data_IF_217650185123
#
_entry.id   IF_217650185123
#
_cell.length_a   1.000
_cell.length_b   1.000
_cell.length_c   1.000
_cell.angle_alpha   90.00
_cell.angle_beta   90.00
_cell.angle_gamma   90.00
#
_symmetry.space_group_name_H-M   'P 1'
#
loop_
_entity.id
_entity.type
_entity.pdbx_description
1 polymer ?
#
# COMPACT_ATOMS: atom_id res chain seq x y z
N UNK A 1 -60.50 -8.10 2.28
CA UNK A 1 -59.55 -9.33 2.43
C UNK A 1 -58.05 -8.42 2.30
N UNK A 2 -57.76 -8.69 3.52
CA UNK A 2 -56.74 -8.34 3.44
C UNK A 2 -55.84 -9.47 4.62
N UNK A 3 -55.05 -10.90 4.51
CA UNK A 3 -54.45 -11.95 5.30
C UNK A 3 -53.06 -11.03 6.28
N UNK A 4 -53.15 -11.58 7.23
CA UNK A 4 -52.11 -10.86 7.89
C UNK A 4 -51.78 -12.51 8.03
N UNK A 5 -49.96 -12.59 7.92
CA UNK A 5 -49.13 -13.72 7.85
C UNK A 5 -47.48 -13.04 8.76
N UNK A 6 -47.82 -13.22 10.00
CA UNK A 6 -46.46 -13.46 10.71
C UNK A 6 -45.37 -14.74 9.99
N UNK A 7 -44.23 -14.35 10.13
CA UNK A 7 -43.21 -15.33 9.93
C UNK A 7 -41.91 -15.61 11.55
N UNK A 8 -41.89 -16.37 11.85
CA UNK A 8 -41.40 -16.38 13.04
C UNK A 8 -40.43 -16.33 12.92
N UNK A 9 -39.45 -15.96 14.01
CA UNK A 9 -37.96 -16.38 13.87
C UNK A 9 -37.67 -17.57 14.74
N UNK A 10 -36.68 -18.32 13.59
CA UNK A 10 -35.92 -19.37 14.55
C UNK A 10 -34.72 -18.84 14.32
N UNK A 11 -34.21 -18.95 15.86
CA UNK A 11 -33.00 -19.17 16.54
C UNK A 11 -32.41 -20.16 16.18
N UNK A 12 -31.34 -20.49 15.62
CA UNK A 12 -30.58 -22.02 16.01
C UNK A 12 -29.39 -21.46 16.48
N UNK A 13 -29.19 -22.54 17.72
CA UNK A 13 -28.46 -22.14 18.68
C UNK A 13 -27.43 -23.48 18.68
N UNK A 14 -26.62 -23.64 17.76
CA UNK A 14 -25.64 -24.96 18.14
C UNK A 14 -24.67 -24.84 18.92
N UNK A 15 -24.94 -25.39 20.29
CA UNK A 15 -23.65 -25.21 20.66
C UNK A 15 -23.39 -26.64 20.88
N UNK A 16 -22.23 -27.11 21.11
CA UNK A 16 -21.44 -28.61 21.46
C UNK A 16 -19.96 -27.87 22.26
N UNK A 17 -19.82 -28.19 23.41
CA UNK A 17 -18.78 -28.30 24.21
C UNK A 17 -18.82 -29.73 25.22
N UNK A 18 -17.94 -30.23 24.66
CA UNK A 18 -17.21 -31.37 25.48
C UNK A 18 -15.46 -31.80 24.68
N UNK A 19 -14.27 -31.35 24.97
CA UNK A 19 -13.61 -32.11 26.49
C UNK A 19 -12.84 -32.97 25.74
N UNK A 20 -11.13 -33.52 26.51
CA UNK A 20 -10.62 -32.46 26.48
C UNK A 20 -8.73 -33.34 26.71
N UNK A 21 -7.78 -32.37 26.56
CA UNK A 21 -6.53 -33.40 26.37
C UNK A 21 -5.23 -32.42 25.92
N UNK A 22 -5.31 -31.27 25.65
CA UNK A 22 -3.88 -31.36 25.90
C UNK A 22 -3.58 -29.46 26.30
N UNK A 23 -2.22 -29.46 27.38
CA UNK A 23 -2.08 -28.22 27.85
C UNK A 23 -1.17 -27.03 26.62
N UNK A 24 -2.21 -26.63 25.95
CA UNK A 24 -1.68 -25.81 24.93
C UNK A 24 -1.65 -24.52 25.56
N UNK A 25 -0.67 -23.44 25.85
CA UNK A 25 -0.73 -22.33 26.54
C UNK A 25 -1.60 -21.71 25.10
N UNK A 26 -2.29 -20.49 25.52
CA UNK A 26 -3.09 -19.73 24.23
C UNK A 26 -2.33 -19.14 23.54
N UNK A 27 -2.01 -19.85 22.22
CA UNK A 27 -1.54 -19.16 20.73
C UNK A 27 -1.82 -17.45 21.26
N UNK A 28 0.07 -17.28 21.14
CA UNK A 28 -0.02 -15.64 21.37
C UNK A 28 -0.55 -14.91 20.17
N UNK A 29 -0.32 -15.33 18.69
CA UNK A 29 -0.74 -14.49 18.08
C UNK A 29 -2.74 -14.66 17.97
N UNK A 30 -3.27 -15.83 18.32
CA UNK A 30 -4.55 -15.46 18.67
C UNK A 30 -5.41 -14.59 19.72
N UNK A 31 -4.61 -14.19 20.31
CA UNK A 31 -5.05 -13.02 21.27
C UNK A 31 -5.50 -11.42 21.08
N UNK A 32 -6.50 -11.03 20.40
CA UNK A 32 -7.00 -9.91 20.88
C UNK A 32 -6.84 -8.46 20.10
N UNK A 33 -6.86 -8.97 18.27
CA UNK A 33 -6.83 -8.19 17.32
C UNK A 33 -8.35 -8.22 16.94
N UNK A 34 -9.05 -7.22 17.14
CA UNK A 34 -10.48 -6.90 16.48
C UNK A 34 -10.13 -7.08 14.79
N UNK A 35 -10.79 -7.70 14.75
CA UNK A 35 -10.60 -8.38 13.03
C UNK A 35 -11.17 -6.82 12.25
N UNK A 36 -10.74 -6.20 11.85
CA UNK A 36 -10.62 -5.14 10.73
C UNK A 36 -11.02 -6.10 9.51
N UNK A 37 -11.70 -5.75 8.82
CA UNK A 37 -12.22 -6.33 7.23
C UNK A 37 -11.68 -6.24 6.02
N UNK A 38 -10.58 -5.13 6.16
CA UNK A 38 -9.69 -5.33 5.57
C UNK A 38 -7.98 -5.63 5.95
N UNK A 39 -7.11 -5.54 5.61
CA UNK A 39 -5.49 -5.05 5.58
C UNK A 39 -4.64 -4.05 5.51
N UNK A 40 -5.22 -3.48 4.54
CA UNK A 40 -4.85 -2.14 4.13
C UNK A 40 -5.88 -0.79 3.74
N UNK A 41 -5.92 0.23 3.64
CA UNK A 41 -6.65 1.24 2.82
C UNK A 41 -5.59 1.88 1.86
N UNK A 42 -6.21 2.06 0.71
CA UNK A 42 -5.11 2.61 -0.32
C UNK A 42 -4.77 4.09 -0.13
N UNK A 43 -4.43 4.78 -0.79
CA UNK A 43 -4.38 6.41 -0.51
C UNK A 43 -5.96 6.80 -0.97
N UNK A 44 -6.43 6.38 -1.87
CA UNK A 44 -7.86 7.00 -2.17
C UNK A 44 -9.09 6.28 -1.71
N UNK A 45 -8.52 5.96 -0.49
CA UNK A 45 -9.40 5.52 0.67
C UNK A 45 -10.88 4.03 0.37
N UNK A 46 -9.65 3.11 -0.68
CA UNK A 46 -10.13 1.81 -0.62
C UNK A 46 -9.88 0.99 0.19
N UNK A 47 -11.03 -0.23 0.73
CA UNK A 47 -10.87 -0.75 1.93
C UNK A 47 -9.88 -2.05 0.54
N UNK A 48 -8.84 -2.27 1.25
CA UNK A 48 -8.03 -3.53 0.69
C UNK A 48 -8.55 -4.84 1.49
N UNK A 49 -9.18 -5.56 0.80
CA UNK A 49 -9.27 -7.09 1.36
C UNK A 49 -8.50 -8.37 0.42
N UNK A 50 -7.31 -9.00 1.27
CA UNK A 50 -7.14 -10.21 1.04
C UNK A 50 -7.77 -11.09 0.16
N UNK A 51 -7.77 -12.04 -0.92
CA UNK A 51 -8.56 -13.05 -1.54
C UNK A 51 -8.03 -13.87 -0.72
N UNK A 52 -9.26 -14.74 -0.78
CA UNK A 52 -9.50 -16.24 0.20
C UNK A 52 -7.92 -16.94 -0.40
N UNK A 53 -7.31 -17.38 0.94
CA UNK A 53 -6.02 -18.53 0.50
C UNK A 53 -6.29 -19.36 -0.13
N UNK A 54 -5.30 -19.52 -0.74
CA UNK A 54 -5.26 -21.26 -1.62
C UNK A 54 -4.91 -22.61 -0.47
N UNK A 55 -5.35 -23.58 -1.05
CA UNK A 55 -5.55 -24.84 0.05
C UNK A 55 -3.69 -25.49 0.44
N UNK A 56 -3.35 -25.14 -0.37
CA UNK A 56 -1.36 -24.92 -0.50
C UNK A 56 -1.16 -23.68 0.56
N UNK A 57 -1.35 -22.74 0.55
CA UNK A 57 -1.22 -21.49 1.22
C UNK A 57 -1.35 -21.87 2.66
N UNK A 58 -2.92 -22.69 3.02
CA UNK A 58 -3.53 -22.80 4.18
C UNK A 58 -2.23 -23.96 5.06
N UNK A 59 -2.04 -25.34 4.24
CA UNK A 59 -1.71 -26.20 4.48
C UNK A 59 0.07 -25.60 5.00
N UNK A 60 0.73 -24.80 4.22
CA UNK A 60 2.27 -24.30 5.11
C UNK A 60 2.00 -23.65 5.78
N UNK A 61 0.84 -22.90 6.31
CA UNK A 61 1.06 -22.10 6.92
C UNK A 61 0.29 -23.15 9.12
N UNK A 62 -0.15 -24.05 8.26
CA UNK A 62 -0.35 -25.25 9.25
C UNK A 62 0.84 -26.04 9.60
N UNK A 63 1.55 -26.12 8.79
CA UNK A 63 2.93 -26.58 8.72
C UNK A 63 3.70 -25.61 9.61
N UNK A 64 4.00 -24.66 9.49
CA UNK A 64 5.00 -23.75 10.11
C UNK A 64 4.54 -23.29 11.58
N UNK A 65 3.18 -23.14 11.92
CA UNK A 65 2.34 -23.11 13.30
C UNK A 65 2.72 -24.68 13.96
N UNK A 66 3.02 -25.80 12.99
CA UNK A 66 3.72 -27.04 13.91
C UNK A 66 5.35 -26.95 14.22
N UNK A 67 5.55 -26.40 13.61
CA UNK A 67 7.31 -26.26 13.55
C UNK A 67 7.35 -25.01 15.28
N UNK A 68 6.54 -23.83 14.72
CA UNK A 68 6.65 -23.07 15.77
C UNK A 68 6.36 -23.49 17.39
N UNK A 69 5.42 -24.33 17.65
CA UNK A 69 4.77 -24.87 18.16
C UNK A 69 5.88 -25.71 19.44
N UNK A 70 6.53 -26.51 18.21
CA UNK A 70 7.64 -27.36 18.85
C UNK A 70 9.04 -26.32 19.26
N UNK A 71 9.33 -25.57 18.90
CA UNK A 71 10.35 -24.57 18.84
C UNK A 71 10.10 -23.32 18.48
N UNK A 72 10.06 -22.06 19.32
CA UNK A 72 9.75 -20.83 18.98
C UNK A 72 10.96 -20.15 18.61
N UNK A 73 11.82 -20.45 17.81
CA UNK A 73 13.11 -19.79 17.98
C UNK A 73 12.78 -18.74 16.80
N UNK A 74 13.90 -17.93 16.43
CA UNK A 74 13.94 -16.83 15.35
C UNK A 74 13.68 -17.40 13.82
N UNK A 75 14.07 -18.43 13.70
CA UNK A 75 13.78 -19.08 12.09
C UNK A 75 12.20 -19.00 12.25
N UNK A 76 11.81 -19.77 13.26
CA UNK A 76 10.32 -20.00 12.86
C UNK A 76 9.05 -18.70 13.44
N UNK A 77 9.57 -17.81 14.42
CA UNK A 77 9.01 -17.00 14.07
C UNK A 77 9.12 -15.91 12.66
N UNK A 78 9.90 -16.09 11.97
CA UNK A 78 9.97 -15.87 10.71
C UNK A 78 9.12 -16.49 9.69
N UNK A 79 9.41 -17.71 9.87
CA UNK A 79 8.50 -18.84 8.80
C UNK A 79 7.35 -18.09 9.30
N UNK A 80 6.67 -18.22 10.14
CA UNK A 80 5.45 -18.36 10.72
C UNK A 80 4.93 -16.86 10.08
N UNK A 81 5.67 -15.31 10.33
CA UNK A 81 5.04 -14.83 9.75
C UNK A 81 4.99 -14.15 8.54
N UNK A 82 5.69 -14.91 7.87
CA UNK A 82 6.05 -15.19 6.53
C UNK A 82 4.41 -16.01 5.58
N UNK A 83 4.13 -17.39 6.48
CA UNK A 83 3.48 -18.15 6.13
C UNK A 83 1.55 -16.89 6.30
N UNK A 84 1.39 -16.89 7.51
CA UNK A 84 0.39 -15.45 7.57
C UNK A 84 0.29 -14.84 6.46
N UNK A 85 1.33 -13.95 6.16
CA UNK A 85 1.13 -12.83 5.04
C UNK A 85 0.92 -13.77 4.07
N UNK A 86 1.75 -14.73 3.31
CA UNK A 86 0.72 -15.56 2.31
C UNK A 86 -0.92 -15.87 2.29
N UNK A 87 -1.34 -15.97 3.62
CA UNK A 87 -2.24 -16.14 3.59
C UNK A 87 -3.35 -14.96 3.14
N UNK A 88 -2.29 -13.88 3.13
CA UNK A 88 -2.97 -12.64 2.53
C UNK A 88 -3.33 -11.56 4.39
N UNK A 89 -2.98 -12.54 5.18
CA UNK A 89 -3.22 -11.64 6.45
C UNK A 89 -1.66 -11.18 7.17
N UNK A 90 -1.62 -9.64 6.57
CA UNK A 90 -0.64 -9.66 6.65
C UNK A 90 -0.40 -8.40 7.74
N UNK A 91 -1.41 -7.69 8.83
CA UNK A 91 -1.66 -7.37 9.71
C UNK A 91 -1.36 -8.01 11.12
N UNK A 92 -2.19 -9.59 10.84
CA UNK A 92 -1.48 -10.88 11.73
C UNK A 92 -0.52 -11.21 11.72
N UNK A 93 0.47 -11.01 10.71
CA UNK A 93 1.73 -11.35 10.31
C UNK A 93 2.99 -10.08 10.99
N UNK A 94 2.24 -8.90 11.10
CA UNK A 94 2.67 -7.58 11.12
C UNK A 94 2.56 -7.57 13.12
N UNK A 95 1.92 -8.45 13.46
CA UNK A 95 1.86 -9.16 15.01
C UNK A 95 2.62 -9.79 15.35
N UNK A 96 2.96 -11.28 14.73
CA UNK A 96 3.83 -12.17 14.83
C UNK A 96 5.54 -11.63 15.11
N UNK A 97 5.91 -10.62 13.97
CA UNK A 97 6.70 -10.29 13.81
C UNK A 97 7.35 -9.30 15.22
N UNK A 98 6.22 -8.79 15.47
CA UNK A 98 6.28 -7.78 16.75
C UNK A 98 6.60 -8.41 17.74
N UNK A 99 5.76 -9.76 18.18
CA UNK A 99 6.07 -10.62 19.44
C UNK A 99 7.90 -11.35 19.07
N UNK A 100 7.98 -11.86 17.95
CA UNK A 100 9.32 -12.25 17.68
C UNK A 100 10.17 -11.15 17.83
N UNK A 101 10.03 -9.98 17.71
CA UNK A 101 11.00 -8.89 18.06
C UNK A 101 11.02 -8.37 19.67
N UNK A 102 9.81 -8.57 20.57
CA UNK A 102 10.05 -8.76 21.66
C UNK A 102 10.95 -10.15 22.22
N UNK A 103 11.01 -10.91 21.75
CA UNK A 103 12.28 -12.27 21.81
C UNK A 103 13.27 -11.89 21.59
N UNK A 104 13.80 -11.68 20.45
CA UNK A 104 15.11 -11.29 19.63
C UNK A 104 14.86 -10.10 19.18
N UNK A 105 15.07 -8.74 20.05
CA UNK A 105 15.28 -7.50 19.74
C UNK A 105 16.51 -7.33 18.67
N UNK A 106 17.54 -7.69 18.76
CA UNK A 106 18.60 -7.38 17.80
C UNK A 106 18.55 -7.84 16.55
N UNK A 107 17.33 -8.80 16.06
CA UNK A 107 17.04 -9.47 14.57
C UNK A 107 16.91 -8.41 13.21
N UNK A 108 18.08 -8.11 13.11
CA UNK A 108 17.71 -7.06 11.58
C UNK A 108 16.60 -8.33 10.99
N UNK A 109 16.74 -9.65 10.73
CA UNK A 109 16.04 -9.92 9.50
C UNK A 109 14.55 -10.13 10.32
N UNK A 110 14.07 -10.15 11.07
CA UNK A 110 12.62 -10.10 11.95
C UNK A 110 11.77 -8.50 11.66
N UNK A 111 12.74 -7.20 11.68
CA UNK A 111 12.82 -6.16 11.20
C UNK A 111 12.64 -5.69 9.76
N UNK A 112 13.27 -7.04 8.93
CA UNK A 112 13.67 -6.57 7.43
C UNK A 112 12.08 -7.53 7.22
N UNK A 113 11.31 -8.16 7.57
CA UNK A 113 10.66 -8.92 7.42
C UNK A 113 8.90 -7.77 7.85
N UNK A 114 9.14 -7.42 9.34
CA UNK A 114 8.11 -6.91 9.51
C UNK A 114 8.02 -5.42 8.35
N UNK A 115 8.71 -4.76 8.03
CA UNK A 115 9.04 -3.61 7.61
C UNK A 115 8.13 -4.16 6.19
N UNK A 116 8.67 -4.82 5.26
CA UNK A 116 8.44 -5.57 3.88
C UNK A 116 6.44 -5.64 4.32
N UNK A 117 5.95 -5.94 5.07
CA UNK A 117 4.51 -6.24 5.73
C UNK A 117 4.16 -4.89 5.92
N UNK A 118 4.58 -4.01 6.58
CA UNK A 118 4.35 -2.46 6.77
C UNK A 118 4.42 -2.11 4.86
N UNK A 119 5.27 -2.34 4.29
CA UNK A 119 5.19 -1.72 2.82
C UNK A 119 3.63 -1.99 2.18
N UNK A 120 3.66 -3.66 2.57
CA UNK A 120 2.05 -3.79 1.82
C UNK A 120 1.00 -2.95 2.24
N UNK A 121 1.08 -3.29 3.84
CA UNK A 121 -0.45 -2.37 4.20
C UNK A 121 -0.33 -0.51 4.46
N UNK A 122 0.78 -0.18 2.85
CA UNK A 122 0.72 1.28 3.00
C UNK A 122 1.22 2.21 4.51
N UNK A 123 1.46 1.87 5.52
CA UNK A 123 2.72 2.50 6.35
C UNK A 123 4.46 2.23 5.89
N UNK A 124 4.61 3.21 5.01
CA UNK A 124 5.75 3.78 4.65
C UNK A 124 6.48 3.79 6.10
N UNK A 125 6.67 4.80 6.66
CA UNK A 125 7.34 4.87 7.65
C UNK A 125 7.15 4.56 8.89
N UNK A 126 6.43 3.26 9.10
CA UNK A 126 6.84 2.49 9.93
C UNK A 126 7.63 1.01 8.96
N UNK A 127 7.69 1.08 7.60
CA UNK A 127 8.47 0.31 7.18
C UNK A 127 10.09 1.02 6.84
N UNK A 128 10.06 2.11 6.46
CA UNK A 128 11.18 2.87 6.96
C UNK A 128 11.97 2.38 8.01
N UNK A 129 11.34 2.57 9.27
CA UNK A 129 11.82 2.86 10.77
C UNK A 129 12.57 1.37 10.91
N UNK A 130 11.97 0.27 10.56
CA UNK A 130 12.34 -1.26 10.80
C UNK A 130 13.38 -1.18 9.74
N UNK A 131 13.15 -1.23 8.37
CA UNK A 131 14.40 -1.74 7.24
C UNK A 131 15.65 -0.44 7.79
N UNK A 132 15.65 0.90 8.27
CA UNK A 132 17.23 1.43 8.96
C UNK A 132 17.56 0.81 9.93
N UNK A 133 16.79 0.23 11.12
CA UNK A 133 16.98 -0.40 12.09
C UNK A 133 17.68 -1.68 11.67
N UNK A 134 16.85 -2.72 11.17
CA UNK A 134 17.95 -3.67 10.19
C UNK A 134 19.16 -3.76 9.61
N UNK A 135 19.06 -2.47 8.43
CA UNK A 135 20.53 -1.89 8.00
C UNK A 135 21.28 -2.10 9.31
N UNK A 136 21.62 -0.90 10.04
CA UNK A 136 22.47 -0.61 11.34
C UNK A 136 23.01 -1.89 12.09
N UNK A 137 21.90 -3.07 12.27
CA UNK A 137 22.14 -3.92 12.64
C UNK A 137 22.87 -5.51 11.66
N UNK A 138 22.28 -5.32 10.42
CA UNK A 138 23.33 -6.16 9.63
C UNK A 138 24.76 -5.00 9.37
N UNK A 139 25.02 -4.09 9.82
CA UNK A 139 26.24 -3.72 9.64
C UNK A 139 27.17 -4.72 9.74
N UNK A 140 28.42 -4.91 9.06
CA UNK A 140 29.27 -5.66 9.61
C UNK A 140 28.90 -7.27 9.83
N UNK A 141 27.76 -7.77 9.46
CA UNK A 141 27.36 -9.22 9.31
C UNK A 141 27.92 -9.37 7.91
N UNK A 142 28.37 -10.92 8.29
CA UNK A 142 28.44 -11.73 6.60
C UNK A 142 27.22 -11.60 5.55
N UNK A 143 27.62 -12.03 4.89
CA UNK A 143 26.91 -12.36 4.16
C UNK A 143 25.81 -13.14 4.34
N UNK A 144 24.53 -13.10 4.25
CA UNK A 144 23.70 -14.34 4.68
C UNK A 144 22.54 -14.72 3.65
N UNK A 145 22.31 -16.33 2.99
CA UNK A 145 21.71 -16.28 2.53
C UNK A 145 20.31 -16.49 2.66
N UNK A 146 19.10 -15.96 2.56
CA UNK A 146 17.81 -15.85 2.80
C UNK A 146 17.02 -16.58 2.11
N UNK A 147 16.39 -17.84 1.89
CA UNK A 147 15.93 -18.54 1.47
C UNK A 147 14.70 -18.36 1.65
N UNK A 148 13.65 -18.40 -0.03
CA UNK A 148 12.77 -18.33 -0.45
C UNK A 148 11.62 -18.37 0.19
N UNK A 149 10.50 -17.75 0.13
CA UNK A 149 9.56 -18.22 0.98
C UNK A 149 8.51 -19.04 -0.36
N UNK A 150 8.83 -18.56 -0.99
CA UNK A 150 7.84 -20.29 -2.24
C UNK A 150 9.51 -20.20 -3.10
N UNK A 151 9.82 -21.72 -2.86
CA UNK A 151 10.60 -22.22 -3.81
C UNK A 151 10.93 -21.56 -5.29
N UNK A 152 11.65 -21.46 -5.76
CA UNK A 152 11.59 -21.32 -7.35
C UNK A 152 11.78 -22.94 -8.16
N UNK A 153 12.05 -23.08 -9.22
CA UNK A 153 12.02 -24.33 -9.37
C UNK A 153 13.05 -24.77 -9.31
N UNK A 154 14.14 -24.26 -8.95
CA UNK A 154 15.73 -24.97 -9.04
C UNK A 154 15.92 -24.98 -7.79
N UNK A 155 15.09 -24.37 -6.76
CA UNK A 155 15.20 -25.00 -5.78
C UNK A 155 16.82 -23.74 -5.20
N UNK A 156 17.20 -23.18 -5.47
CA UNK A 156 18.29 -22.29 -5.16
C UNK A 156 17.44 -20.85 -4.63
N UNK A 157 18.19 -20.11 -3.54
CA UNK A 157 17.84 -18.97 -3.12
C UNK A 157 18.44 -17.75 -4.20
N UNK A 158 17.83 -16.84 -4.83
CA UNK A 158 18.59 -16.11 -5.46
C UNK A 158 18.63 -14.34 -4.31
N UNK A 159 18.71 -14.81 -3.40
CA UNK A 159 18.94 -13.12 -2.54
C UNK A 159 19.56 -13.77 -0.95
N UNK A 160 19.96 -12.32 -0.35
CA UNK A 160 20.49 -12.46 0.56
C UNK A 160 19.74 -11.40 1.55
N UNK A 161 20.21 -11.72 3.37
CA UNK A 161 19.56 -10.68 4.25
C UNK A 161 20.03 -9.26 3.76
N UNK A 162 20.65 -9.00 3.36
CA UNK A 162 21.20 -7.60 3.11
C UNK A 162 20.69 -6.91 1.86
N UNK A 163 21.12 -7.56 0.88
CA UNK A 163 19.96 -7.73 -0.39
C UNK A 163 19.09 -6.62 -0.16
N UNK A 164 18.30 -7.71 0.77
CA UNK A 164 16.67 -7.81 0.77
C UNK A 164 16.60 -6.70 2.00
N UNK A 165 16.86 -6.00 2.80
CA UNK A 165 16.86 -4.81 3.51
C UNK A 165 17.16 -3.54 2.69
N UNK A 166 18.60 -3.68 2.30
CA UNK A 166 18.44 -2.22 1.00
C UNK A 166 17.01 -2.01 0.00
N UNK A 167 17.12 -3.53 -0.62
CA UNK A 167 15.93 -3.55 -1.91
C UNK A 167 14.86 -2.67 -1.28
N UNK A 168 14.55 -3.58 -0.23
CA UNK A 168 12.95 -2.60 -0.02
C UNK A 168 12.87 -1.45 0.86
N UNK A 169 14.19 -0.79 1.84
CA UNK A 169 14.31 0.39 1.98
C UNK A 169 14.45 1.36 1.02
N UNK A 170 15.03 1.14 0.02
CA UNK A 170 15.54 1.68 -1.19
C UNK A 170 13.85 1.76 -2.06
N UNK A 171 12.87 0.77 -2.13
CA UNK A 171 11.65 0.91 -2.66
C UNK A 171 10.90 1.39 -1.52
N UNK A 172 10.70 1.37 -0.02
CA UNK A 172 10.03 2.14 0.98
C UNK A 172 9.96 4.23 0.50
N UNK A 173 11.34 4.21 0.64
CA UNK A 173 11.97 5.56 -0.10
C UNK A 173 11.29 5.57 -1.40
N UNK A 174 11.80 5.24 -2.46
CA UNK A 174 10.71 5.76 -3.58
C UNK A 174 9.24 6.01 -3.56
N UNK A 175 8.37 5.10 -2.66
CA UNK A 175 7.02 4.92 -2.63
C UNK A 175 6.79 6.63 -1.43
N UNK A 176 7.75 6.65 -0.75
CA UNK A 176 7.75 7.95 -0.40
C UNK A 176 7.97 9.19 -0.53
N UNK A 177 8.52 9.16 -2.12
CA UNK A 177 9.68 10.14 -3.32
C UNK A 177 10.52 10.74 -2.10
N UNK A 178 11.61 9.97 -1.89
CA UNK A 178 12.65 10.55 -1.22
C UNK A 178 13.96 9.77 -1.75
N UNK A 179 13.80 10.36 -2.84
CA UNK A 179 14.50 9.73 -4.19
C UNK A 179 16.06 9.90 -4.03
N UNK A 180 16.56 10.83 -2.98
CA UNK A 180 17.86 10.98 -2.57
C UNK A 180 18.25 9.77 -1.73
N UNK A 181 17.29 9.33 -0.47
CA UNK A 181 17.81 8.40 0.42
C UNK A 181 17.44 6.80 -0.39
N UNK A 182 16.50 7.21 -1.44
CA UNK A 182 15.87 5.32 -2.64
C UNK A 182 17.29 5.32 -3.05
N UNK A 183 17.94 6.23 -3.92
CA UNK A 183 19.07 5.96 -4.87
C UNK A 183 20.02 5.69 -3.93
N UNK A 184 20.56 5.98 -2.70
CA UNK A 184 21.55 5.97 -1.81
C UNK A 184 21.05 4.40 -1.14
N UNK A 185 20.51 4.27 -0.80
CA UNK A 185 18.85 2.65 -0.54
C UNK A 185 19.90 1.54 -1.50
N UNK A 186 19.75 1.98 -2.96
CA UNK A 186 19.78 0.86 -3.82
C UNK A 186 21.16 0.48 -4.80
N UNK A 187 22.03 1.99 -4.15
CA UNK A 187 23.19 2.00 -4.61
C UNK A 187 24.08 1.05 -3.98
N UNK A 188 23.67 1.11 -2.35
CA UNK A 188 24.03 0.17 -1.15
C UNK A 188 23.65 -1.45 -1.87
N UNK A 189 22.69 -1.77 -1.97
CA UNK A 189 21.38 -2.88 -2.26
C UNK A 189 22.43 -3.85 -3.48
N UNK A 190 22.91 -2.99 -4.37
CA UNK A 190 23.66 -3.46 -5.79
C UNK A 190 24.93 -3.81 -5.43
N UNK A 191 25.62 -3.45 -4.19
CA UNK A 191 26.54 -3.81 -3.39
C UNK A 191 26.36 -5.73 -3.11
N UNK A 192 25.55 -6.09 -2.85
CA UNK A 192 24.70 -7.23 -1.81
C UNK A 192 24.29 -7.94 -3.14
N UNK A 193 24.01 -7.62 -4.45
CA UNK A 193 23.52 -8.38 -5.51
C UNK A 193 24.66 -9.27 -5.89
N UNK A 194 24.36 -10.10 -6.01
CA UNK A 194 25.83 -11.69 -6.00
C UNK A 194 25.38 -12.51 -7.10
N UNK A 195 23.94 -12.79 -7.81
CA UNK A 195 22.83 -13.44 -9.25
C UNK A 195 22.72 -12.46 -9.86
N UNK A 196 22.48 -12.77 -11.21
CA UNK A 196 22.01 -12.26 -12.10
C UNK A 196 20.14 -11.15 -11.89
N UNK A 197 19.59 -12.27 -11.17
CA UNK A 197 18.29 -11.63 -10.23
C UNK A 197 18.01 -10.71 -9.62
N UNK A 198 19.14 -10.91 -8.85
CA UNK A 198 19.33 -9.56 -7.71
C UNK A 198 19.77 -8.30 -8.26
N UNK A 199 20.67 -8.78 -9.28
CA UNK A 199 21.31 -7.20 -10.38
C UNK A 199 20.16 -7.01 -10.94
N UNK A 200 19.13 -7.30 -11.63
CA UNK A 200 18.14 -6.92 -12.78
C UNK A 200 17.11 -6.49 -11.56
N UNK A 201 16.83 -6.93 -10.22
CA UNK A 201 15.76 -6.19 -9.57
C UNK A 201 16.18 -5.41 -8.60
N UNK A 202 17.56 -4.89 -7.94
CA UNK A 202 17.77 -3.60 -7.79
C UNK A 202 18.00 -2.83 -9.01
N UNK A 203 18.69 -3.07 -10.25
CA UNK A 203 18.53 -2.22 -10.92
C UNK A 203 16.96 -1.77 -12.07
N UNK A 204 16.49 -2.07 -12.05
CA UNK A 204 15.27 -2.06 -12.45
C UNK A 204 14.56 -0.72 -11.54
N UNK A 205 14.43 -0.50 -10.20
CA UNK A 205 13.92 0.33 -9.29
C UNK A 205 15.14 1.29 -9.62
N UNK A 206 16.07 1.29 -9.37
CA UNK A 206 17.22 2.22 -9.31
C UNK A 206 17.40 2.64 -10.69
N UNK A 207 16.92 2.66 -11.52
CA UNK A 207 16.60 3.18 -13.30
C UNK A 207 15.51 3.83 -13.00
N UNK A 208 14.37 3.47 -12.48
CA UNK A 208 13.39 4.63 -12.41
C UNK A 208 13.33 6.17 -11.69
N UNK A 209 14.57 5.61 -10.33
CA UNK A 209 15.01 6.53 -9.57
C UNK A 209 15.58 7.81 -10.90
N UNK A 210 16.31 7.31 -11.07
CA UNK A 210 17.82 8.38 -11.97
C UNK A 210 16.84 8.40 -12.90
N UNK A 211 16.21 7.94 -13.55
CA UNK A 211 15.04 8.56 -14.88
C UNK A 211 14.21 9.55 -14.02
N UNK A 212 13.78 9.88 -12.59
CA UNK A 212 12.99 10.57 -11.87
C UNK A 212 13.47 11.65 -11.66
N UNK A 213 14.87 11.82 -11.26
CA UNK A 213 15.53 12.63 -10.89
C UNK A 213 16.43 13.44 -12.00
N UNK A 214 16.33 13.30 -13.37
CA UNK A 214 16.55 13.51 -14.12
C UNK A 214 18.10 13.46 -14.71
N UNK A 215 19.00 12.14 -13.93
CA UNK A 215 20.10 11.78 -14.06
C UNK A 215 20.00 10.74 -15.47
N UNK A 216 19.95 11.36 -16.62
CA UNK A 216 19.86 10.50 -17.74
C UNK A 216 21.22 9.34 -17.98
N UNK A 217 22.00 10.30 -17.76
CA UNK A 217 23.33 9.14 -18.75
C UNK A 217 23.95 8.20 -17.70
N UNK A 218 23.66 8.42 -16.13
CA UNK A 218 23.89 7.40 -15.21
C UNK A 218 22.31 6.22 -15.38
N UNK A 219 21.51 6.77 -15.54
CA UNK A 219 20.56 5.74 -15.97
C UNK A 219 20.93 5.07 -17.26
N UNK A 220 21.59 5.19 -18.41
CA UNK A 220 21.89 4.78 -19.10
C UNK A 220 23.11 3.90 -18.82
N UNK A 221 24.31 4.65 -18.26
CA UNK A 221 25.37 3.42 -17.42
C UNK A 221 24.75 2.70 -16.63
N UNK A 222 23.80 2.67 -16.15
CA UNK A 222 23.30 1.36 -15.28
C UNK A 222 22.83 0.26 -15.76
N UNK A 223 21.77 0.71 -17.42
CA UNK A 223 20.82 -0.32 -17.83
C UNK A 223 22.51 -0.85 -19.20
N UNK A 224 23.75 -0.50 -19.19
CA UNK A 224 25.12 -0.89 -19.85
C UNK A 224 25.34 -2.26 -19.76
N UNK A 225 25.08 -3.02 -18.68
CA UNK A 225 25.49 -4.19 -17.48
C UNK A 225 23.95 -5.31 -18.15
N UNK A 226 22.98 -4.59 -18.47
CA UNK A 226 21.84 -5.38 -18.20
C UNK A 226 21.36 -5.80 -19.85
N UNK A 227 20.97 -7.19 -20.41
CA UNK A 227 21.32 -7.71 -21.68
C UNK A 227 21.02 -9.12 -21.35
N UNK A 228 20.11 -9.42 -22.76
CA UNK A 228 18.90 -10.89 -22.87
C UNK A 228 19.98 -11.96 -22.34
N UNK A 229 21.20 -12.37 -22.32
CA UNK A 229 21.89 -13.34 -21.95
C UNK A 229 21.96 -13.97 -20.52
N UNK A 230 21.58 -12.70 -19.52
CA UNK A 230 21.33 -13.09 -18.07
C UNK A 230 20.64 -14.27 -17.47
N UNK A 231 21.49 -14.92 -16.78
CA UNK A 231 20.51 -16.55 -16.49
C UNK A 231 19.66 -16.04 -15.10
N UNK A 232 18.80 -15.71 -15.27
CA UNK A 232 17.72 -15.40 -14.17
C UNK A 232 17.14 -17.04 -13.70
N UNK A 233 16.50 -17.42 -12.50
CA UNK A 233 15.91 -17.91 -12.02
C UNK A 233 14.27 -17.33 -12.03
N UNK A 234 14.23 -16.48 -11.68
CA UNK A 234 13.11 -15.40 -11.45
C UNK A 234 13.05 -14.14 -11.75
N UNK A 235 12.11 -13.25 -11.98
CA UNK A 235 12.47 -11.35 -12.31
C UNK A 235 12.46 -11.53 -13.50
N UNK A 236 11.85 -12.25 -14.36
CA UNK A 236 11.61 -12.55 -15.59
C UNK A 236 11.42 -11.07 -16.38
N UNK A 237 9.88 -10.82 -15.92
CA UNK A 237 9.37 -9.36 -16.40
C UNK A 237 10.11 -8.35 -16.23
N UNK A 238 11.02 -8.18 -14.93
CA UNK A 238 12.22 -6.77 -14.31
C UNK A 238 12.97 -6.92 -15.30
N UNK A 239 13.57 -8.31 -15.83
CA UNK A 239 14.09 -7.99 -16.93
C UNK A 239 14.09 -7.47 -18.64
N UNK A 240 12.86 -8.09 -18.48
CA UNK A 240 12.00 -7.58 -20.02
C UNK A 240 11.37 -5.77 -19.81
N UNK A 241 11.66 -5.48 -18.63
CA UNK A 241 11.13 -3.90 -18.12
C UNK A 241 12.16 -3.34 -18.66
N UNK A 242 13.62 -3.46 -18.63
CA UNK A 242 14.91 -2.83 -18.60
C UNK A 242 15.16 -2.98 -19.66
N UNK A 243 15.22 -3.57 -20.54
CA UNK A 243 15.02 -4.38 -22.11
C UNK A 243 14.48 -3.14 -23.27
N UNK A 244 13.33 -3.01 -22.28
CA UNK A 244 12.43 -1.84 -23.20
C UNK A 244 12.73 -0.32 -23.16
N UNK A 245 12.93 -0.71 -21.43
CA UNK A 245 13.76 1.03 -21.12
C UNK A 245 15.13 1.54 -21.92
N UNK A 246 15.67 0.48 -22.72
CA UNK A 246 16.97 0.29 -23.20
C UNK A 246 16.75 0.21 -24.70
N UNK A 247 15.46 0.21 -25.20
CA UNK A 247 15.15 -0.08 -26.42
C UNK A 247 15.52 -1.54 -27.09
N UNK A 248 16.08 -2.54 -26.38
CA UNK A 248 16.04 -3.50 -27.17
C UNK A 248 14.90 -4.38 -26.93
N UNK A 249 13.80 -4.08 -26.57
CA UNK A 249 12.31 -4.72 -26.47
C UNK A 249 11.32 -3.27 -27.01
N UNK A 250 10.67 -3.62 -27.95
CA UNK A 250 9.80 -2.89 -28.47
C UNK A 250 8.91 -2.44 -27.29
N UNK A 251 7.50 -1.14 -27.39
CA UNK A 251 7.07 -1.24 -25.88
C UNK A 251 5.49 -1.99 -26.42
N UNK A 252 5.31 -2.22 -27.66
CA UNK A 252 4.32 -3.09 -27.87
C UNK A 252 4.37 -4.45 -27.34
N UNK A 253 5.68 -5.16 -27.68
CA UNK A 253 6.10 -6.48 -27.24
C UNK A 253 5.75 -6.54 -25.91
N UNK A 254 6.48 -5.78 -25.02
CA UNK A 254 6.85 -5.49 -23.78
C UNK A 254 5.72 -5.88 -23.02
N UNK A 255 4.40 -5.32 -23.55
CA UNK A 255 2.73 -5.02 -23.01
C UNK A 255 2.37 -6.73 -23.82
N UNK A 256 2.94 -7.17 -24.48
CA UNK A 256 2.33 -8.68 -24.85
C UNK A 256 2.59 -9.58 -23.99
N UNK A 257 1.69 -9.34 -22.90
CA UNK A 257 1.67 -10.97 -21.62
C UNK A 257 2.29 -11.74 -22.31
N UNK A 258 2.64 -12.95 -21.05
CA UNK A 258 3.45 -14.18 -21.74
C UNK A 258 2.53 -15.14 -21.16
N UNK A 259 2.92 -16.65 -22.05
CA UNK A 259 1.77 -17.71 -21.29
C UNK A 259 2.51 -17.80 -20.47
N UNK A 260 1.33 -18.24 -19.28
CA UNK A 260 1.29 -18.64 -17.88
C UNK A 260 2.08 -17.22 -16.68
N UNK A 261 1.54 -16.33 -17.44
CA UNK A 261 2.27 -15.30 -16.06
C UNK A 261 1.62 -14.85 -15.38
N UNK A 262 2.51 -14.35 -13.92
CA UNK A 262 1.66 -14.15 -13.19
C UNK A 262 0.89 -13.14 -12.82
N UNK A 263 0.15 -12.84 -11.82
CA UNK A 263 -0.64 -11.62 -11.78
C UNK A 263 0.47 -10.48 -11.30
N UNK A 264 1.93 -10.42 -10.94
CA UNK A 264 3.10 -9.94 -10.25
C UNK A 264 3.52 -9.53 -11.47
N UNK A 265 3.92 -10.69 -12.52
CA UNK A 265 4.64 -10.12 -14.07
C UNK A 265 3.78 -8.86 -14.52
N UNK A 266 2.24 -9.23 -14.83
CA UNK A 266 1.74 -8.59 -15.30
C UNK A 266 1.31 -6.95 -15.20
N UNK A 267 1.80 -6.87 -13.06
CA UNK A 267 1.79 -5.88 -12.52
C UNK A 267 2.98 -5.05 -12.78
N UNK A 268 4.26 -5.83 -13.24
CA UNK A 268 5.23 -5.42 -13.77
C UNK A 268 5.22 -4.67 -15.15
N UNK A 269 4.60 -5.33 -15.85
CA UNK A 269 4.68 -4.80 -17.27
C UNK A 269 3.20 -3.69 -17.20
N UNK A 270 2.32 -3.44 -16.64
CA UNK A 270 1.39 -2.41 -16.64
C UNK A 270 1.99 -1.99 -15.72
N UNK A 271 2.60 -1.19 -14.72
CA UNK A 271 3.38 -0.07 -14.08
C UNK A 271 4.84 0.13 -15.01
N UNK A 272 5.52 -0.79 -15.87
CA UNK A 272 6.86 -0.22 -16.69
C UNK A 272 5.97 0.51 -17.98
N UNK A 273 4.64 0.29 -18.40
CA UNK A 273 3.94 1.04 -19.65
C UNK A 273 3.79 2.16 -18.77
N UNK A 274 3.02 2.37 -18.02
CA UNK A 274 2.42 3.63 -17.41
C UNK A 274 3.65 4.12 -17.27
N UNK A 275 4.78 4.25 -16.61
CA UNK A 275 5.90 5.12 -16.49
C UNK A 275 6.32 5.47 -17.47
N UNK A 276 6.89 4.84 -19.04
CA UNK A 276 7.04 5.16 -20.34
C UNK A 276 6.07 6.14 -20.89
N UNK A 277 4.70 5.73 -20.54
CA UNK A 277 3.51 6.79 -21.21
C UNK A 277 4.19 7.91 -20.36
N UNK A 278 4.00 8.51 -18.96
CA UNK A 278 4.72 9.72 -18.44
C UNK A 278 5.97 10.20 -18.70
N UNK A 279 7.06 9.54 -19.46
CA UNK A 279 8.24 10.05 -19.28
C UNK A 279 7.91 10.84 -20.99
N UNK A 280 7.14 10.21 -22.21
CA UNK A 280 6.67 10.61 -23.56
C UNK A 280 5.66 11.72 -22.92
N UNK A 281 4.77 12.06 -21.89
CA UNK A 281 4.36 13.02 -22.26
C UNK A 281 2.72 13.05 -22.08
N UNK A 282 2.65 11.63 -22.09
CA UNK A 282 1.01 10.69 -21.83
C UNK A 282 0.57 10.52 -20.49
N UNK A 283 0.08 11.78 -19.80
CA UNK A 283 -0.48 11.82 -18.45
C UNK A 283 -1.63 11.21 -18.34
N UNK A 284 -2.72 11.14 -19.68
CA UNK A 284 -3.87 10.57 -19.46
C UNK A 284 -3.94 9.02 -19.75
N UNK A 285 -3.07 8.50 -20.99
CA UNK A 285 -2.82 7.58 -20.76
C UNK A 285 -2.27 6.38 -19.96
N UNK A 286 -0.83 7.41 -19.06
CA UNK A 286 -0.89 6.41 -17.40
C UNK A 286 -1.54 7.07 -16.62
N UNK A 287 -2.50 7.66 -16.24
CA UNK A 287 -3.33 8.24 -15.15
C UNK A 287 -4.35 6.68 -15.18
N UNK A 288 -4.88 6.34 -16.92
CA UNK A 288 -5.88 4.96 -16.72
C UNK A 288 -5.24 3.85 -16.55
N UNK A 289 -3.79 3.61 -16.80
CA UNK A 289 -3.38 2.16 -16.75
C UNK A 289 -3.13 1.93 -15.09
N UNK A 290 -2.98 3.53 -14.60
CA UNK A 290 -2.35 3.25 -13.07
C UNK A 290 -3.95 2.93 -12.12
N UNK A 291 -4.89 4.03 -12.77
CA UNK A 291 -6.22 3.49 -12.20
C UNK A 291 -6.63 2.16 -12.49
N UNK A 292 -6.46 1.30 -13.60
CA UNK A 292 -7.04 -0.31 -14.40
C UNK A 292 -5.91 -1.05 -13.00
N UNK A 293 -4.83 -0.22 -12.84
CA UNK A 293 -4.24 -1.29 -12.21
C UNK A 293 -4.63 -1.43 -10.77
N UNK A 294 -5.11 -0.56 -9.70
CA UNK A 294 -5.59 0.07 -8.32
C UNK A 294 -6.75 -1.05 -8.82
N UNK A 295 -7.59 -1.33 -9.52
CA UNK A 295 -8.75 -2.39 -9.60
C UNK A 295 -8.35 -3.77 -9.24
N UNK A 296 -6.98 -4.13 -9.46
CA UNK A 296 -6.53 -5.43 -9.57
C UNK A 296 -6.44 -6.21 -7.89
N UNK A 297 -6.99 -7.56 -7.78
CA UNK A 297 -6.66 -7.69 -6.90
C UNK A 297 -5.20 -8.66 -6.07
N UNK A 298 -4.38 -8.44 -6.99
CA UNK A 298 -2.84 -8.26 -6.23
C UNK A 298 -2.65 -6.91 -6.14
N UNK A 299 -3.00 -6.31 -5.12
CA UNK A 299 -3.35 -4.80 -4.87
C UNK A 299 -1.58 -4.61 -4.05
N UNK A 300 -1.40 -6.02 -2.91
CA UNK A 300 -0.07 -6.04 -2.19
C UNK A 300 1.04 -6.08 -3.18
N UNK A 301 1.05 -5.78 -4.26
CA UNK A 301 2.34 -6.25 -5.20
C UNK A 301 3.16 -4.83 -5.39
N UNK A 302 4.18 -4.75 -5.71
CA UNK A 302 5.02 -3.28 -5.34
C UNK A 302 4.43 -2.49 -6.49
N UNK A 303 4.50 -3.17 -7.71
CA UNK A 303 3.99 -2.11 -9.15
C UNK A 303 2.61 -1.95 -8.73
N UNK A 304 1.96 -2.50 -7.95
CA UNK A 304 0.49 -1.32 -7.86
C UNK A 304 0.69 -0.70 -6.58
N UNK A 305 1.29 -1.07 -5.58
CA UNK A 305 1.93 0.10 -4.87
C UNK A 305 2.34 1.26 -5.39
N UNK A 306 3.24 1.37 -6.42
CA UNK A 306 4.05 2.28 -6.68
C UNK A 306 3.05 2.72 -7.79
N UNK A 307 2.13 2.24 -8.79
CA UNK A 307 1.41 2.88 -9.16
C UNK A 307 0.32 3.56 -8.73
N UNK A 308 -0.08 3.18 -7.54
CA UNK A 308 -0.73 4.26 -6.76
C UNK A 308 0.09 5.64 -5.93
N UNK A 309 0.90 5.61 -5.90
CA UNK A 309 1.75 6.51 -5.79
C UNK A 309 2.15 7.66 -6.54
N UNK A 310 2.36 7.09 -7.75
CA UNK A 310 2.11 7.90 -9.31
C UNK A 310 1.00 8.40 -9.38
N UNK A 311 -0.14 8.00 -9.28
CA UNK A 311 -1.66 8.44 -9.76
C UNK A 311 -1.82 9.35 -8.33
N UNK A 312 -1.43 8.98 -6.72
CA UNK A 312 -1.84 10.37 -6.38
C UNK A 312 -0.78 11.27 -6.83
N UNK A 313 0.60 11.53 -7.48
CA UNK A 313 1.23 12.90 -8.42
C UNK A 313 0.29 13.03 -8.87
N UNK A 314 -0.44 12.89 -10.11
CA UNK A 314 -1.12 13.34 -11.21
C UNK A 314 -2.63 13.67 -10.53
N UNK A 315 -2.78 12.79 -9.67
CA UNK A 315 -4.12 13.80 -8.91
C UNK A 315 -3.99 15.27 -8.06
N UNK A 316 -2.52 14.77 -7.20
CA UNK A 316 -1.95 16.30 -6.93
C UNK A 316 -1.90 17.56 -7.98
N UNK A 317 -1.15 16.77 -8.82
CA UNK A 317 -1.12 17.61 -9.88
C UNK A 317 -2.12 18.60 -10.67
N UNK A 318 -3.52 17.60 -11.37
CA UNK A 318 -4.07 17.91 -11.85
C UNK A 318 -5.22 17.17 -11.23
N UNK A 319 -6.12 17.26 -10.02
CA UNK A 319 -7.32 16.58 -9.41
C UNK A 319 -8.44 16.62 -10.59
N UNK A 320 -9.24 15.54 -10.82
CA UNK A 320 -10.44 15.34 -11.63
C UNK A 320 -11.79 15.60 -10.61
N UNK A 321 -12.20 16.82 -10.87
CA UNK A 321 -13.47 17.29 -10.66
C UNK A 321 -14.88 17.36 -11.35
N UNK A 322 -14.33 16.54 -12.40
CA UNK A 322 -15.63 16.05 -13.46
C UNK A 322 -16.95 15.63 -13.15
N UNK A 323 -16.70 15.15 -11.50
CA UNK A 323 -17.70 14.94 -11.05
C UNK A 323 -18.21 15.24 -9.62
N UNK A 324 -18.86 15.05 -8.87
CA UNK A 324 -18.87 15.14 -7.26
C UNK A 324 -18.11 13.94 -6.59
N UNK A 325 -17.81 13.48 -7.14
CA UNK A 325 -17.73 11.69 -6.36
C UNK A 325 -16.42 11.76 -6.64
N UNK A 326 -15.47 11.93 -8.37
CA UNK A 326 -14.64 11.87 -8.51
C UNK A 326 -13.44 13.39 -7.37
N UNK A 327 -14.16 14.65 -7.48
CA UNK A 327 -13.55 15.53 -6.47
C UNK A 327 -13.61 14.97 -4.75
N UNK A 328 -14.76 14.13 -5.00
CA UNK A 328 -14.44 13.39 -3.15
C UNK A 328 -13.34 12.71 -2.94
N UNK A 329 -12.68 12.04 -4.13
CA UNK A 329 -12.15 10.89 -4.36
C UNK A 329 -10.72 11.71 -3.79
N UNK A 330 -10.45 13.05 -4.93
CA UNK A 330 -9.50 13.87 -4.99
C UNK A 330 -9.43 14.18 -3.25
N UNK A 331 -9.99 14.46 -2.77
CA UNK A 331 -10.81 15.15 -1.24
C UNK A 331 -9.94 14.16 -0.23
N UNK A 332 -10.19 12.76 -0.59
CA UNK A 332 -10.18 11.68 0.49
C UNK A 332 -8.71 11.27 0.13
N UNK A 333 -8.05 11.77 -0.90
CA UNK A 333 -6.04 11.58 -0.95
C UNK A 333 -5.68 12.78 -0.38
N UNK A 334 -6.40 13.94 -0.14
CA UNK A 334 -5.82 14.75 0.25
C UNK A 334 -5.78 14.87 2.00
N UNK A 335 -6.60 13.92 2.44
CA UNK A 335 -6.62 13.76 3.91
C UNK A 335 -5.51 12.43 4.09
N UNK A 336 -5.57 11.51 3.25
CA UNK A 336 -4.50 10.41 3.37
C UNK A 336 -2.88 10.66 3.22
N UNK A 337 -2.74 11.77 2.30
CA UNK A 337 -1.11 12.62 2.28
C UNK A 337 -1.35 13.73 3.12
N UNK A 338 -2.24 14.39 3.66
CA UNK A 338 -2.27 15.49 4.26
C UNK A 338 -2.06 16.95 3.88
N UNK A 339 -2.31 17.17 2.02
CA UNK A 339 -1.82 17.72 1.10
C UNK A 339 -2.54 18.98 1.29
N UNK A 340 -1.99 20.20 2.03
CA UNK A 340 -2.73 21.38 1.76
C UNK A 340 -2.84 22.26 0.45
N UNK A 341 -2.06 21.94 -0.39
CA UNK A 341 -2.19 22.64 -1.77
C UNK A 341 -3.44 21.68 -2.81
N UNK A 342 -3.35 20.42 -2.67
CA UNK A 342 -4.79 19.53 -3.01
C UNK A 342 -6.42 19.94 -2.13
N UNK A 343 -5.89 19.97 -0.92
CA UNK A 343 -7.46 20.86 -0.46
C UNK A 343 -7.43 21.89 -0.96
N UNK A 344 -6.74 22.98 -1.10
CA UNK A 344 -6.99 23.93 -1.47
C UNK A 344 -7.55 24.13 -3.30
N UNK A 345 -7.06 23.43 -3.56
CA UNK A 345 -7.85 23.55 -4.99
C UNK A 345 -9.17 22.40 -5.16
N UNK A 346 -9.52 21.82 -4.15
CA UNK A 346 -11.18 21.30 -4.38
C UNK A 346 -11.90 22.17 -3.52
N UNK A 347 -11.76 22.85 -2.71
CA UNK A 347 -12.99 23.45 -2.31
C UNK A 347 -13.29 25.44 -2.93
N UNK A 348 -14.05 26.11 -2.81
CA UNK A 348 -14.70 26.78 -3.40
C UNK A 348 -13.63 28.14 -2.72
N UNK A 349 -12.77 28.88 -3.63
CA UNK A 349 -11.81 29.97 -2.87
C UNK A 349 -12.48 31.14 -2.16
N UNK A 350 -13.70 31.22 -1.55
CA UNK A 350 -14.23 32.37 -0.49
C UNK A 350 -14.60 32.54 0.43
N UNK A 351 -15.01 33.57 0.97
CA UNK A 351 -15.00 33.66 2.16
C UNK A 351 -16.28 33.03 2.59
N UNK A 352 -17.41 32.32 1.85
CA UNK A 352 -18.36 31.80 2.10
C UNK A 352 -17.90 30.42 2.00
N UNK A 353 -17.06 29.77 1.96
CA UNK A 353 -16.78 28.55 2.39
C UNK A 353 -17.10 27.98 3.72
N UNK A 354 -17.68 26.91 4.24
CA UNK A 354 -17.67 26.61 5.20
C UNK A 354 -17.41 25.13 5.87
N UNK A 355 -16.99 24.75 6.56
CA UNK A 355 -16.23 23.63 7.85
C UNK A 355 -16.82 23.55 8.70
N UNK A 356 -17.38 22.38 9.36
CA UNK A 356 -17.44 21.66 10.61
C UNK A 356 -16.95 20.45 10.56
N UNK A 357 -15.93 20.96 11.59
CA UNK A 357 -15.21 19.57 11.88
C UNK A 357 -16.18 18.54 12.90
N UNK A 358 -15.86 16.92 13.60
CA UNK A 358 -16.31 16.21 14.38
C UNK A 358 -15.33 16.72 15.34
N UNK A 359 -13.78 17.42 15.15
CA UNK A 359 -13.46 17.51 16.16
C UNK A 359 -12.73 18.67 16.95
N UNK A 360 -13.41 19.90 16.00
CA UNK A 360 -13.18 21.12 16.76
C UNK A 360 -14.96 21.89 16.81
N UNK A 361 -15.28 22.19 18.05
CA UNK A 361 -16.66 22.92 18.02
C UNK A 361 -16.77 24.11 17.36
N UNK A 362 -18.09 24.15 16.66
CA UNK A 362 -17.92 25.92 16.06
C UNK A 362 -17.68 26.05 14.39
N UNK A 363 -18.21 26.75 13.92
CA UNK A 363 -18.10 27.02 11.90
C UNK A 363 -17.23 27.33 12.27
N UNK A 364 -16.06 26.58 10.98
CA UNK A 364 -14.76 27.09 9.90
C UNK A 364 -15.83 27.72 8.82
N UNK A 365 -15.23 29.22 8.54
CA UNK A 365 -15.89 29.70 7.97
C UNK A 365 -14.53 30.51 6.54
N UNK A 366 -14.69 30.80 5.39
CA UNK A 366 -13.67 31.07 4.71
C UNK A 366 -12.83 29.90 4.21
N UNK A 367 -11.65 30.06 3.16
CA UNK A 367 -10.98 29.37 2.54
C UNK A 367 -9.46 29.38 3.55
N UNK A 368 -9.21 30.98 4.28
CA UNK A 368 -7.95 30.75 5.17
C UNK A 368 -8.04 30.08 6.31
N UNK A 369 -9.32 30.11 6.82
CA UNK A 369 -9.86 29.39 8.24
C UNK A 369 -9.63 28.04 8.14
N UNK A 370 -10.24 27.53 6.74
CA UNK A 370 -9.90 26.03 6.32
C UNK A 370 -8.46 26.30 6.12
N UNK A 371 -7.78 26.56 5.37
CA UNK A 371 -6.63 25.94 5.67
C UNK A 371 -5.62 26.23 7.01
N UNK A 372 -6.23 26.97 8.08
CA UNK A 372 -5.75 27.22 9.17
C UNK A 372 -6.08 25.55 9.96
N UNK A 373 -6.85 25.59 9.96
CA UNK A 373 -7.73 24.06 10.18
C UNK A 373 -7.22 22.76 9.58
N UNK A 374 -6.62 22.62 8.84
CA UNK A 374 -5.87 21.42 7.86
C UNK A 374 -4.96 21.83 8.23
N UNK A 375 -4.13 23.09 9.02
CA UNK A 375 -2.70 23.10 9.19
C UNK A 375 -2.63 23.08 10.40
N UNK A 376 -3.82 22.26 11.37
CA UNK A 376 -3.29 22.01 12.86
C UNK A 376 -4.06 20.56 12.93
N UNK A 377 -3.86 20.13 11.54
CA UNK A 377 -4.15 18.45 11.71
C UNK A 377 -2.58 17.88 11.22
N UNK A 378 -2.04 19.10 10.72
CA UNK A 378 -0.49 18.52 10.33
C UNK A 378 -0.56 18.52 8.57
N UNK A 379 -1.60 18.74 8.16
CA UNK A 379 -1.14 19.44 6.64
C UNK A 379 0.00 20.43 6.15
N UNK A 380 0.95 19.87 4.98
CA UNK A 380 1.49 20.92 5.08
C UNK A 380 1.51 20.82 3.33
N UNK A 381 1.95 22.57 2.89
CA UNK A 381 2.30 22.52 1.18
C UNK A 381 3.33 20.99 0.58
N UNK A 382 2.71 20.18 -0.57
CA UNK A 382 3.23 19.82 -0.95
C UNK A 382 2.78 18.22 -0.15
N UNK A 383 2.11 18.10 0.80
CA UNK A 383 1.68 16.68 1.51
C UNK A 383 2.89 16.34 2.19
N UNK A 384 2.81 15.25 3.11
CA UNK A 384 3.46 14.01 3.75
C UNK A 384 3.01 12.67 3.44
N UNK A 385 3.81 11.74 3.89
CA UNK A 385 3.42 10.57 4.27
C UNK A 385 2.45 10.55 5.54
N UNK A 386 1.67 9.66 5.55
CA UNK A 386 0.89 9.70 6.90
C UNK A 386 0.37 7.78 6.87
N UNK A 387 0.36 7.75 8.17
CA UNK A 387 0.11 5.62 8.91
C UNK A 387 -1.68 6.05 9.33
N UNK A 388 -1.97 6.71 9.31
CA UNK A 388 -3.40 6.85 9.54
C UNK A 388 -4.23 7.16 8.22
N UNK A 389 -5.58 6.45 7.92
CA UNK A 389 -6.20 6.49 6.74
C UNK A 389 -7.59 6.57 7.18
N UNK A 390 -8.30 7.38 6.13
CA UNK A 390 -9.55 8.29 5.79
C UNK A 390 -10.17 7.33 4.80
N UNK A 391 -11.67 7.12 4.84
CA UNK A 391 -12.24 6.57 3.44
C UNK A 391 -13.63 7.29 4.15
N UNK A 392 -14.62 7.45 2.50
CA UNK A 392 -15.98 7.59 2.35
C UNK A 392 -16.29 5.96 2.59
N UNK A 393 -17.89 5.70 2.66
CA UNK A 393 -18.84 4.98 2.24
C UNK A 393 -19.94 5.39 2.13
N UNK A 394 -20.98 4.44 1.39
CA UNK A 394 -22.00 4.85 0.95
C UNK A 394 -22.36 6.25 0.40
N UNK A 395 -21.49 6.53 -0.58
CA UNK A 395 -21.66 8.32 -1.40
C UNK A 395 -23.11 8.03 -1.92
N UNK A 396 -24.06 9.34 -1.68
CA UNK A 396 -25.27 9.27 -2.20
C UNK A 396 -25.41 10.93 -2.05
N UNK A 397 -25.54 11.06 -3.60
CA UNK A 397 -25.52 12.70 -4.11
C UNK A 397 -26.72 12.66 -4.95
N UNK A 398 -27.23 13.81 -4.36
CA UNK A 398 -28.36 14.64 -4.77
C UNK A 398 -28.49 15.94 -5.12
N UNK A 399 -29.53 15.97 -6.28
CA UNK A 399 -29.53 17.07 -7.03
C UNK A 399 -28.31 17.23 -7.89
N UNK A 400 -28.43 17.19 -9.60
CA UNK A 400 -27.58 17.60 -10.71
C UNK A 400 -27.62 18.67 -11.73
N UNK A 401 -27.97 19.84 -11.87
CA UNK A 401 -27.48 20.88 -12.45
C UNK A 401 -26.00 21.79 -12.25
N UNK A 402 -26.60 22.53 -11.18
CA UNK A 402 -25.33 23.36 -10.97
C UNK A 402 -25.14 23.55 -9.41
N UNK A 403 -25.54 22.43 -8.46
CA UNK A 403 -24.90 22.28 -7.03
C UNK A 403 -25.41 20.83 -6.81
N UNK A 404 -25.02 20.02 -6.20
CA UNK A 404 -24.92 18.82 -5.26
C UNK A 404 -24.78 18.81 -4.12
N UNK A 405 -25.64 17.74 -3.56
CA UNK A 405 -25.59 17.61 -1.92
C UNK A 405 -24.71 16.02 -2.21
N UNK A 406 -24.08 15.98 -1.54
CA UNK A 406 -23.64 14.49 -1.37
C UNK A 406 -23.57 14.09 0.34
N UNK A 407 -23.73 13.01 0.32
CA UNK A 407 -24.01 12.38 1.99
C UNK A 407 -23.09 10.99 1.90
N UNK A 408 -22.38 10.53 2.75
CA UNK A 408 -21.75 9.23 3.14
C UNK A 408 -21.53 9.44 4.99
N UNK A 409 -21.03 8.14 4.86
CA UNK A 409 -20.09 8.22 6.47
C UNK A 409 -19.05 7.83 5.56
N UNK A 410 -17.80 8.71 6.96
CA UNK A 410 -16.74 8.96 7.11
C UNK A 410 -15.93 8.02 7.85
N UNK A 411 -14.97 7.35 7.58
CA UNK A 411 -13.93 6.66 8.46
C UNK A 411 -12.54 7.23 9.21
N UNK A 412 -12.24 6.88 9.88
CA UNK A 412 -10.83 6.98 10.42
C UNK A 412 -10.11 6.23 11.06
N UNK A 413 -9.26 5.50 10.22
CA UNK A 413 -8.25 4.58 11.04
C UNK A 413 -6.98 5.07 11.76
N UNK A 414 -6.66 5.27 12.83
CA UNK A 414 -5.63 5.99 13.44
C UNK A 414 -4.26 4.87 13.55
N UNK A 415 -4.30 3.63 13.49
CA UNK A 415 -3.34 2.29 13.59
C UNK A 415 -3.95 0.87 12.50
N UNK A 416 -3.89 1.42 11.31
CA UNK A 416 -4.05 0.49 10.40
C UNK A 416 -3.92 -1.08 11.30
N UNK A 417 -2.21 -1.55 11.30
CA UNK A 417 -1.43 -1.98 11.87
C UNK A 417 -1.87 -2.54 13.09
N UNK A 418 -2.79 -1.92 13.91
CA UNK A 418 -2.71 -2.11 15.48
C UNK A 418 -4.18 -2.47 15.33
N UNK A 419 -4.82 -2.74 16.95
CA UNK A 419 -6.43 -3.77 16.91
C UNK A 419 -7.33 -2.12 17.30
N UNK A 420 -6.23 -0.71 17.52
CA UNK A 420 -7.26 0.36 17.30
C UNK A 420 -8.73 0.41 16.78
N UNK A 421 -9.65 0.78 17.74
CA UNK A 421 -11.26 1.31 16.93
C UNK A 421 -11.03 2.06 15.63
N UNK A 422 -11.83 1.93 14.86
CA UNK A 422 -12.21 2.79 13.58
C UNK A 422 -13.42 3.82 13.98
N UNK A 423 -13.16 5.06 13.99
CA UNK A 423 -13.58 6.23 14.15
C UNK A 423 -14.52 6.56 13.20
N UNK A 424 -15.85 6.55 13.27
CA UNK A 424 -16.63 7.05 12.34
C UNK A 424 -17.88 7.63 12.27
N UNK A 425 -18.37 8.28 11.17
CA UNK A 425 -19.86 9.26 11.76
C UNK A 425 -20.36 9.78 10.44
N UNK A 426 -21.48 10.50 10.23
CA UNK A 426 -22.15 11.05 8.77
C UNK A 426 -21.04 11.95 8.47
N UNK A 427 -21.02 12.28 7.35
CA UNK A 427 -20.85 13.58 6.47
C UNK A 427 -21.55 13.74 5.69
N UNK A 428 -21.62 15.02 5.08
CA UNK A 428 -22.62 15.73 4.27
C UNK A 428 -21.70 16.93 4.07
N UNK A 429 -21.53 17.07 2.21
CA UNK A 429 -20.77 17.98 1.76
C UNK A 429 -22.10 19.13 0.62
N UNK A 430 -21.98 19.69 0.53
CA UNK A 430 -22.36 20.60 -0.68
C UNK A 430 -21.36 21.57 -1.56
N UNK A 431 -21.90 21.11 -2.58
CA UNK A 431 -21.08 21.46 -3.93
C UNK A 431 -21.44 22.17 -4.71
N UNK A 432 -20.25 22.80 -5.35
CA UNK A 432 -21.31 23.91 -6.68
C UNK A 432 -20.53 23.55 -7.84
N UNK A 433 -21.41 23.68 -8.94
CA UNK A 433 -20.26 23.43 -10.51
C UNK A 433 -19.92 24.54 -10.80
N UNK A 434 -18.68 25.13 -10.95
CA UNK A 434 -18.52 26.11 -11.93
C UNK A 434 -17.11 26.01 -13.03
N UNK A 435 -17.18 26.49 -14.23
CA UNK A 435 -16.08 26.22 -15.10
C UNK A 435 -16.13 24.62 -15.99
N UNK A 436 -17.26 23.41 -15.26
CA UNK A 436 -17.52 21.88 -15.43
C UNK A 436 -16.51 21.39 -14.42
N UNK A 437 -16.15 21.97 -13.51
CA UNK A 437 -15.30 21.58 -12.39
C UNK A 437 -16.53 21.57 -11.09
N UNK A 438 -16.33 20.71 -10.05
CA UNK A 438 -17.26 20.56 -8.78
C UNK A 438 -16.05 21.01 -7.72
N UNK A 439 -16.59 22.24 -6.93
CA UNK A 439 -15.77 22.65 -5.87
C UNK A 439 -16.71 22.27 -4.89
N UNK A 440 -16.21 22.21 -3.17
CA UNK A 440 -16.75 21.84 -2.14
C UNK A 440 -16.71 23.32 -1.59
N UNK A 441 -18.21 23.52 -1.65
CA UNK A 441 -18.62 24.77 -0.17
C UNK A 441 -18.65 24.55 0.95
N UNK A 442 -19.12 23.59 1.18
CA UNK A 442 -19.43 22.70 2.81
C UNK A 442 -19.09 21.78 2.87
N UNK A 443 -18.62 21.44 3.87
CA UNK A 443 -18.62 20.25 4.45
C UNK A 443 -18.99 20.06 5.63
N UNK A 444 -19.56 18.97 6.23
CA UNK A 444 -19.98 18.71 7.75
C UNK A 444 -19.88 17.47 8.18
N UNK A 445 -18.93 16.95 9.46
CA UNK A 445 -18.67 15.99 9.49
C UNK A 445 -19.06 15.89 11.24
N UNK A 446 -19.52 14.80 11.33
CA UNK A 446 -19.82 14.78 12.98
C UNK A 446 -19.61 13.30 13.26
N UNK A 447 -19.32 13.10 14.85
CA UNK A 447 -19.08 11.68 15.00
C UNK A 447 -20.32 11.09 15.22
N UNK A 448 -19.96 9.81 15.20
CA UNK A 448 -21.55 7.97 15.04
C UNK A 448 -21.35 8.66 17.18
N UNK A 449 -22.65 9.07 17.55
CA UNK A 449 -23.27 9.11 18.71
C UNK A 449 -23.38 7.94 19.07
N UNK A 450 -22.30 7.18 19.88
CA UNK A 450 -21.66 5.81 20.66
C UNK A 450 -23.03 5.32 21.16
#
# INVERSE_FOLDING_TARGET
MKSVFRWAAALLIVSLASAAGASGQPNPAASSFASKPYEAISLFGRPLVSPAPSPAAVKSYEDALKDFDVDPSEDNWIWLGRRTAYLGRFREAIAVYSEGLKKHPDSCRLYRHRGHRYISIRQFGRAISDFEKAAALAAGTPLEVEADGNPNPSGIPVSNTQFNIYYHLGLAYYLTRDFVKAEAAFRECLKWSNNDDSVVAATDWFYLILRRTGKADEARALLSKINSRMKLLENGAYLERLLMFKGEIETDDFGRGRSGETAIETAIRSYGLGMARLWTGDKTGARRLFEEMLRREDWASFSVIAAEAELADLVRAEPDRSSPGATLAAWTLSWNVYDLDLTQKLFEPSPRTTYFSSEKAGRIQGMDALMDHSRSFGFIPGGKTADNRLWLDGLDVLGVEDMALVTAFWYFDRDVAGPGPVQKGPVTFAMMREGGNWLIVHAHFANDPR
#
